data_IF_611211813109
#
_entry.id   IF_611211813109
#
_cell.length_a   1.000
_cell.length_b   1.000
_cell.length_c   1.000
_cell.angle_alpha   90.00
_cell.angle_beta   90.00
_cell.angle_gamma   90.00
#
_symmetry.space_group_name_H-M   'P 1'
#
loop_
_entity.id
_entity.type
_entity.pdbx_description
1 polymer ?
#
# COMPACT_ATOMS: atom_id res chain seq x y z
N UNK A 1 -17.47 11.26 -6.50
CA UNK A 1 -17.82 12.52 -6.21
C UNK A 1 -18.91 11.72 -4.88
N UNK A 2 -19.09 11.12 -4.06
CA UNK A 2 -19.89 10.82 -2.24
C UNK A 2 -18.48 11.13 -1.42
N UNK A 3 -17.04 10.91 -1.96
CA UNK A 3 -16.12 11.15 -0.85
C UNK A 3 -15.77 12.40 -0.28
N UNK A 4 -15.97 13.26 -1.27
CA UNK A 4 -15.67 14.94 -1.47
C UNK A 4 -16.83 15.78 -0.50
N UNK A 5 -18.18 15.33 -0.72
CA UNK A 5 -19.02 15.96 0.02
C UNK A 5 -19.01 16.03 1.54
N UNK A 6 -18.59 15.25 2.44
CA UNK A 6 -18.41 15.42 3.81
C UNK A 6 -17.54 16.57 4.11
N UNK A 7 -16.08 16.24 3.41
CA UNK A 7 -15.21 17.95 3.18
C UNK A 7 -15.82 19.00 2.68
N UNK A 8 -16.85 18.99 1.87
CA UNK A 8 -17.71 20.07 1.52
C UNK A 8 -18.21 20.74 2.76
N UNK A 9 -19.13 20.16 3.32
CA UNK A 9 -19.84 19.97 4.27
C UNK A 9 -19.40 20.85 5.76
N UNK A 10 -18.65 19.80 6.14
CA UNK A 10 -17.94 20.48 7.06
C UNK A 10 -16.64 21.94 6.37
N UNK A 11 -15.97 22.08 5.18
CA UNK A 11 -15.64 23.18 5.11
C UNK A 11 -16.76 24.63 5.01
N UNK A 12 -18.22 24.33 4.68
CA UNK A 12 -19.42 25.18 4.44
C UNK A 12 -19.19 25.56 6.57
N UNK A 13 -19.27 24.70 7.00
CA UNK A 13 -19.58 24.82 8.84
C UNK A 13 -18.60 25.55 9.48
N UNK A 14 -17.87 25.09 9.09
CA UNK A 14 -16.40 25.84 9.80
C UNK A 14 -16.11 27.13 8.84
N UNK A 15 -16.59 27.63 7.40
CA UNK A 15 -16.50 28.74 7.38
C UNK A 15 -17.61 29.38 7.64
N UNK A 16 -18.92 29.45 8.24
CA UNK A 16 -19.73 29.71 8.62
C UNK A 16 -20.10 29.61 9.96
N UNK A 17 -19.01 29.52 10.97
CA UNK A 17 -18.45 29.33 12.68
C UNK A 17 -17.43 30.74 12.84
N UNK A 18 -16.93 30.87 11.68
CA UNK A 18 -15.78 31.84 11.54
C UNK A 18 -16.53 33.23 11.40
N UNK A 19 -17.33 33.00 10.28
CA UNK A 19 -18.30 34.72 10.05
C UNK A 19 -19.14 34.30 11.46
N UNK A 20 -19.82 33.95 12.29
CA UNK A 20 -20.79 34.26 12.91
C UNK A 20 -19.33 34.85 14.50
N UNK A 21 -18.40 33.90 14.56
CA UNK A 21 -17.00 34.33 15.49
C UNK A 21 -16.90 35.74 15.35
N UNK A 22 -16.51 36.35 14.01
CA UNK A 22 -16.27 37.81 13.51
C UNK A 22 -17.74 39.16 13.58
N UNK A 23 -18.79 38.27 13.64
CA UNK A 23 -19.97 39.06 13.63
C UNK A 23 -20.42 39.70 15.37
N UNK A 24 -20.37 37.83 16.18
CA UNK A 24 -20.41 38.50 17.82
C UNK A 24 -19.57 37.75 18.49
N UNK A 25 -18.26 38.47 18.28
CA UNK A 25 -17.21 38.32 19.17
C UNK A 25 -17.26 37.79 20.15
N UNK A 26 -18.08 35.81 20.12
CA UNK A 26 -17.85 35.15 21.06
C UNK A 26 -16.81 33.83 20.79
N UNK A 27 -15.79 34.12 21.47
CA UNK A 27 -14.65 33.58 21.17
C UNK A 27 -14.62 31.62 20.97
N UNK A 28 -15.89 31.53 21.29
CA UNK A 28 -16.33 29.84 21.54
C UNK A 28 -16.37 29.56 20.58
N UNK A 29 -17.10 30.27 18.98
CA UNK A 29 -17.16 29.80 17.24
C UNK A 29 -15.96 29.64 17.34
N UNK A 30 -14.86 30.48 17.78
CA UNK A 30 -13.50 30.66 17.00
C UNK A 30 -12.73 29.29 17.24
N UNK A 31 -13.23 28.60 18.60
CA UNK A 31 -12.37 27.71 18.99
C UNK A 31 -12.89 26.49 17.94
N UNK A 32 -14.31 26.50 18.04
CA UNK A 32 -14.65 25.44 17.10
C UNK A 32 -14.87 25.64 15.70
N UNK A 33 -14.26 26.69 14.72
CA UNK A 33 -13.96 26.94 13.60
C UNK A 33 -12.63 25.97 13.87
N UNK A 34 -11.39 26.68 14.86
CA UNK A 34 -9.99 25.61 14.59
C UNK A 34 -10.25 24.71 14.91
N UNK A 35 -11.13 23.74 15.49
CA UNK A 35 -11.70 22.78 15.45
C UNK A 35 -11.80 21.97 14.31
N UNK A 36 -12.76 22.53 13.48
CA UNK A 36 -12.93 22.10 12.42
C UNK A 36 -11.63 22.21 11.10
N UNK A 37 -11.18 22.84 11.00
CA UNK A 37 -9.88 22.70 10.46
C UNK A 37 -9.36 21.77 10.60
N UNK A 38 -8.66 21.85 11.95
CA UNK A 38 -8.19 20.04 11.98
C UNK A 38 -9.21 19.02 11.53
N UNK A 39 -10.25 18.92 11.80
CA UNK A 39 -11.19 18.08 10.93
C UNK A 39 -11.59 17.67 9.50
N UNK A 40 -10.92 18.65 8.78
CA UNK A 40 -10.96 18.78 7.97
C UNK A 40 -9.78 18.53 7.21
N UNK A 41 -8.22 18.75 7.79
CA UNK A 41 -6.95 18.28 7.58
C UNK A 41 -7.09 16.63 7.59
N UNK A 42 -7.40 16.20 8.41
CA UNK A 42 -7.54 14.56 8.85
C UNK A 42 -8.93 14.29 7.52
N UNK A 43 -9.62 14.57 7.46
CA UNK A 43 -10.30 13.85 6.12
C UNK A 43 -10.04 14.40 5.03
N UNK A 44 -9.44 15.07 4.95
CA UNK A 44 -8.34 15.56 3.11
C UNK A 44 -7.18 14.78 3.32
N UNK A 45 -6.94 14.58 4.29
CA UNK A 45 -5.17 13.29 4.44
C UNK A 45 -6.12 11.89 3.76
N UNK A 46 -7.27 11.89 4.28
CA UNK A 46 -7.56 10.28 4.46
C UNK A 46 -8.18 10.23 3.06
N UNK A 47 -8.89 10.74 2.59
CA UNK A 47 -9.31 11.17 1.16
C UNK A 47 -8.12 11.12 -0.01
N UNK A 48 -6.85 11.87 0.12
CA UNK A 48 -5.88 11.81 -0.39
C UNK A 48 -5.12 9.95 -0.55
N UNK A 49 -4.86 10.20 0.74
CA UNK A 49 -4.53 8.63 0.74
C UNK A 49 -5.18 7.51 0.26
N UNK A 50 -6.67 7.56 -0.03
CA UNK A 50 -7.32 6.87 -0.36
C UNK A 50 -6.95 6.46 -1.98
N UNK A 51 -7.10 7.71 -2.75
CA UNK A 51 -6.97 8.01 -3.38
C UNK A 51 -5.57 7.66 -4.24
N UNK A 52 -4.29 7.78 -3.91
CA UNK A 52 -2.90 7.33 -3.73
C UNK A 52 -3.14 5.81 -3.93
N UNK A 53 -3.94 5.17 -2.99
CA UNK A 53 -3.67 3.67 -2.76
C UNK A 53 -4.56 2.81 -3.96
N UNK A 54 -5.75 3.67 -4.54
CA UNK A 54 -6.79 3.21 -5.26
C UNK A 54 -6.11 3.83 -6.89
N UNK A 55 -4.88 4.47 -6.94
CA UNK A 55 -4.07 4.34 -8.12
C UNK A 55 -3.08 3.41 -7.91
N UNK A 56 -2.16 3.32 -6.62
CA UNK A 56 -1.43 2.64 -6.94
C UNK A 56 -2.23 0.46 -6.82
N UNK A 57 -3.36 0.49 -6.90
CA UNK A 57 -3.70 -0.74 -7.14
C UNK A 57 -4.05 -0.70 -8.59
N UNK A 58 -4.56 0.64 -9.29
CA UNK A 58 -4.92 0.02 -10.44
C UNK A 58 -3.73 0.01 -11.33
N UNK A 59 -2.32 0.52 -11.34
CA UNK A 59 -1.33 0.09 -11.54
C UNK A 59 -0.71 -1.70 -10.88
N UNK A 60 -0.84 -2.07 -10.18
CA UNK A 60 -0.97 -3.20 -9.88
C UNK A 60 -1.44 -4.26 -10.51
N UNK A 61 -3.12 -3.81 -10.74
CA UNK A 61 -3.91 -4.15 -11.61
C UNK A 61 -3.65 -4.34 -13.35
N UNK A 62 -2.56 -3.37 -13.61
CA UNK A 62 -2.37 -3.36 -15.21
C UNK A 62 -1.28 -4.26 -15.36
N UNK A 63 -0.23 -4.23 -14.26
CA UNK A 63 1.32 -5.18 -14.00
C UNK A 63 0.44 -6.57 -14.25
N UNK A 64 -0.69 -6.89 -12.91
CA UNK A 64 -0.88 -8.36 -13.20
C UNK A 64 -1.84 -8.92 -14.32
N UNK A 65 -2.49 -7.95 -14.77
CA UNK A 65 -2.56 -7.93 -16.68
C UNK A 65 -2.04 -8.21 -17.87
N UNK A 66 -0.65 -7.91 -17.22
CA UNK A 66 0.33 -7.38 -18.83
C UNK A 66 1.56 -8.27 -18.34
N UNK A 67 1.10 -9.26 -17.49
CA UNK A 67 2.48 -10.24 -16.67
C UNK A 67 3.11 -10.74 -17.75
N UNK A 68 4.39 -11.61 -18.01
CA UNK A 68 5.47 -11.94 -18.98
C UNK A 68 4.56 -13.24 -19.32
N UNK A 69 4.61 -13.89 -20.32
CA UNK A 69 4.58 -15.01 -20.45
C UNK A 69 4.66 -16.48 -19.62
N UNK A 70 3.88 -17.09 -19.29
CA UNK A 70 4.33 -18.52 -18.20
C UNK A 70 4.16 -17.91 -16.93
N UNK A 71 3.54 -16.75 -16.55
CA UNK A 71 3.21 -15.84 -15.26
C UNK A 71 1.31 -16.13 -15.17
N UNK A 72 1.37 -16.92 -13.82
CA UNK A 72 0.15 -16.25 -13.39
C UNK A 72 -1.16 -15.92 -12.61
N UNK A 73 -1.70 -15.33 -12.39
CA UNK A 73 -2.27 -15.18 -10.89
C UNK A 73 -2.95 -16.62 -10.21
N UNK A 74 -2.75 -16.69 -8.79
CA UNK A 74 -4.10 -17.92 -8.40
C UNK A 74 -4.40 -17.20 -7.04
N UNK A 75 -5.70 -17.29 -6.37
CA UNK A 75 -6.23 -17.50 -5.19
C UNK A 75 -6.45 -15.82 -4.59
N UNK A 76 -6.02 -15.01 -6.17
CA UNK A 76 -6.10 -13.55 -5.63
C UNK A 76 -7.50 -13.17 -4.99
N UNK A 77 -6.99 -12.77 -3.62
CA UNK A 77 -8.30 -11.56 -2.74
C UNK A 77 -7.69 -10.58 -2.29
N UNK A 78 -8.82 -10.02 -1.78
CA UNK A 78 -8.34 -8.41 -1.48
C UNK A 78 -9.53 -7.95 -1.63
N UNK A 79 -9.65 -6.53 -1.38
CA UNK A 79 -10.32 -5.26 -1.15
C UNK A 79 -9.53 -3.96 -1.76
N UNK A 80 -10.06 -2.68 -1.56
CA UNK A 80 -9.67 -1.72 -2.02
C UNK A 80 -8.64 -0.88 -1.55
N UNK A 81 -8.23 -2.11 -0.39
CA UNK A 81 -7.44 -1.32 0.45
C UNK A 81 -5.58 -2.17 1.00
N UNK A 82 -6.43 -3.53 0.43
CA UNK A 82 -5.14 -4.85 0.20
C UNK A 82 -5.37 -5.76 -0.85
N UNK A 83 -4.17 -6.30 -1.13
CA UNK A 83 -4.52 -7.14 -2.26
C UNK A 83 -3.63 -8.63 -1.33
N UNK A 84 -3.67 -9.91 -1.72
CA UNK A 84 -2.88 -11.01 -1.40
C UNK A 84 -3.11 -12.01 -2.70
N UNK A 85 -2.30 -12.69 -3.03
CA UNK A 85 -2.37 -13.73 -3.96
C UNK A 85 -1.22 -14.52 -4.11
N UNK A 86 -1.36 -15.56 -5.42
CA UNK A 86 0.07 -16.26 -5.74
C UNK A 86 0.34 -15.56 -7.44
N UNK A 87 1.35 -14.95 -7.54
CA UNK A 87 2.29 -15.03 -8.62
C UNK A 87 3.17 -16.37 -8.79
N UNK A 88 2.57 -17.36 -10.18
CA UNK A 88 3.63 -18.48 -9.98
C UNK A 88 3.44 -18.62 -11.58
N UNK A 89 5.05 -18.71 -11.19
CA UNK A 89 5.82 -18.67 -12.80
C UNK A 89 6.74 -19.84 -13.54
N UNK A 90 7.36 -20.03 -14.07
CA UNK A 90 8.46 -21.18 -14.43
C UNK A 90 9.14 -21.61 -13.35
N UNK A 91 9.23 -22.70 -12.70
CA UNK A 91 9.88 -22.97 -11.41
C UNK A 91 10.15 -22.35 -9.92
N UNK A 92 9.36 -20.86 -10.09
CA UNK A 92 8.88 -20.05 -8.90
C UNK A 92 7.51 -19.59 -8.62
N UNK A 93 7.02 -19.77 -7.56
CA UNK A 93 5.70 -19.36 -6.52
C UNK A 93 6.23 -18.26 -6.01
N UNK A 94 5.46 -16.91 -5.96
CA UNK A 94 5.06 -15.93 -5.23
C UNK A 94 4.40 -15.63 -4.31
N UNK A 95 4.24 -15.68 -3.07
CA UNK A 95 3.06 -15.40 -2.34
C UNK A 95 3.02 -14.08 -1.72
N UNK A 96 2.12 -13.41 -2.44
CA UNK A 96 2.01 -11.62 -2.55
C UNK A 96 1.22 -11.21 -1.45
N UNK A 97 1.55 -10.22 -0.75
CA UNK A 97 1.18 -9.39 0.29
C UNK A 97 0.85 -7.87 0.14
N UNK A 98 0.24 -6.89 -0.70
CA UNK A 98 0.36 -5.70 -0.54
C UNK A 98 0.16 -4.51 0.85
N UNK A 99 0.96 -4.43 1.08
CA UNK A 99 1.49 -3.23 2.22
C UNK A 99 0.62 -1.45 1.57
N UNK A 100 0.51 -0.73 2.43
CA UNK A 100 -0.50 0.34 2.43
C UNK A 100 0.56 1.63 2.68
N UNK A 101 2.03 0.81 3.29
CA UNK A 101 2.95 1.39 4.17
C UNK A 101 3.29 3.02 3.68
N UNK A 102 3.09 4.30 3.40
CA UNK A 102 2.98 5.33 3.41
C UNK A 102 4.73 5.48 3.33
N UNK A 103 5.74 6.17 1.98
CA UNK A 103 6.81 6.71 1.81
C UNK A 103 7.16 7.57 2.98
N UNK A 104 6.17 8.30 4.11
CA UNK A 104 7.29 9.31 4.94
C UNK A 104 7.76 8.60 6.81
N UNK A 105 6.28 7.03 6.11
CA UNK A 105 6.74 6.02 7.73
C UNK A 105 8.05 5.78 8.06
N UNK A 106 8.82 5.61 9.35
CA UNK A 106 9.71 5.00 9.75
C UNK A 106 10.08 4.46 11.11
N UNK A 107 10.94 4.13 11.05
CA UNK A 107 11.49 3.83 12.26
C UNK A 107 9.89 2.11 13.06
N UNK A 108 9.74 2.32 14.36
CA UNK A 108 8.69 1.74 14.82
C UNK A 108 7.54 1.23 14.33
N UNK A 109 6.78 2.56 13.89
CA UNK A 109 5.81 2.50 12.91
C UNK A 109 5.91 1.62 11.52
N UNK A 110 6.59 1.60 10.57
CA UNK A 110 7.27 1.05 9.73
C UNK A 110 7.36 -0.66 10.03
N UNK A 111 8.43 -0.37 11.07
CA UNK A 111 8.61 -2.18 11.21
C UNK A 111 7.40 -3.02 11.35
N UNK A 112 6.57 -2.39 12.10
CA UNK A 112 5.27 -3.08 13.05
C UNK A 112 4.39 -3.05 11.59
N UNK A 113 4.61 -2.66 10.59
CA UNK A 113 3.97 -2.80 9.27
C UNK A 113 4.17 -3.30 8.86
N UNK A 114 5.36 -3.55 8.48
CA UNK A 114 5.99 -4.70 7.73
C UNK A 114 6.13 -6.10 8.13
N UNK A 115 6.12 -6.37 9.65
CA UNK A 115 6.43 -7.21 10.13
C UNK A 115 4.70 -7.64 10.00
N UNK A 116 3.50 -7.10 9.99
CA UNK A 116 2.28 -7.62 9.98
C UNK A 116 2.37 -8.05 8.68
N UNK A 117 2.34 -7.59 7.61
CA UNK A 117 2.55 -7.65 6.01
C UNK A 117 3.44 -8.96 6.14
N UNK A 118 4.30 -8.97 6.48
CA UNK A 118 5.51 -10.29 6.31
C UNK A 118 4.36 -11.62 6.99
N UNK A 119 4.21 -11.73 8.35
CA UNK A 119 3.39 -12.05 8.75
C UNK A 119 1.96 -13.10 8.23
N UNK A 120 1.42 -12.26 7.32
CA UNK A 120 0.57 -12.44 6.14
C UNK A 120 1.06 -13.32 4.90
N UNK A 121 2.25 -12.80 4.55
CA UNK A 121 2.76 -12.97 3.40
C UNK A 121 3.51 -14.57 3.90
N UNK A 122 3.95 -15.20 4.88
CA UNK A 122 4.25 -16.24 5.46
C UNK A 122 2.99 -17.27 5.38
N UNK A 123 2.54 -16.88 6.17
CA UNK A 123 0.73 -17.46 6.70
C UNK A 123 0.57 -18.14 5.06
N UNK A 124 0.58 -17.14 4.14
CA UNK A 124 0.00 -17.34 2.53
C UNK A 124 1.02 -18.65 2.03
N UNK A 125 1.95 -18.24 2.15
CA UNK A 125 3.01 -19.40 1.93
C UNK A 125 2.97 -20.66 2.67
N UNK A 126 2.82 -20.80 3.57
CA UNK A 126 2.67 -21.84 4.29
C UNK A 126 1.21 -22.61 3.81
N UNK A 127 0.47 -21.62 3.65
CA UNK A 127 -0.81 -22.02 3.37
C UNK A 127 -1.37 -23.49 1.79
N UNK A 128 -0.06 -22.78 0.86
CA UNK A 128 -0.55 -23.35 -0.10
C UNK A 128 0.00 -24.77 -0.23
N UNK A 129 -0.77 -25.74 -0.82
CA UNK A 129 -0.83 -27.32 -0.78
C UNK A 129 -0.14 -27.42 -1.66
N UNK A 130 -0.09 -27.01 -3.00
CA UNK A 130 0.80 -27.72 -4.71
C UNK A 130 1.77 -27.90 -4.65
N UNK A 131 2.68 -28.50 -3.83
CA UNK A 131 3.76 -29.04 -4.06
C UNK A 131 5.01 -27.78 -4.26
N UNK A 132 5.12 -26.82 -4.61
CA UNK A 132 5.98 -26.52 -4.87
C UNK A 132 6.14 -25.05 -3.88
N UNK A 133 6.89 -25.11 -2.76
CA UNK A 133 7.26 -23.86 -2.03
C UNK A 133 7.36 -22.56 -2.54
N UNK A 134 6.32 -21.40 -2.00
CA UNK A 134 6.27 -20.20 -2.36
C UNK A 134 7.05 -19.59 -1.52
N UNK A 135 7.67 -18.76 -1.92
CA UNK A 135 8.50 -17.49 -1.38
C UNK A 135 7.62 -16.28 -1.00
N UNK A 136 7.20 -16.13 0.37
CA UNK A 136 6.73 -14.97 1.00
C UNK A 136 7.14 -13.74 0.28
N UNK A 137 6.18 -12.68 -0.08
CA UNK A 137 6.55 -11.46 -0.55
C UNK A 137 5.56 -10.34 -0.05
N UNK A 138 6.32 -9.01 0.25
CA UNK A 138 5.86 -7.92 0.73
C UNK A 138 6.08 -6.81 -0.80
N UNK A 139 4.63 -6.97 -0.96
CA UNK A 139 4.74 -5.31 -2.21
C UNK A 139 4.17 -4.62 -1.62
N UNK A 140 4.78 -3.01 -1.63
CA UNK A 140 4.36 -1.80 -1.36
C UNK A 140 3.91 -1.45 -2.13
N UNK A 141 2.84 -0.49 -1.80
CA UNK A 141 2.01 0.13 -2.88
C UNK A 141 2.28 1.80 -2.65
N UNK A 142 2.89 2.15 -1.92
CA UNK A 142 3.00 3.72 -1.31
C UNK A 142 4.14 4.34 -1.11
N UNK A 143 5.19 3.33 -0.95
CA UNK A 143 6.45 3.65 -0.69
C UNK A 143 7.66 2.53 -1.75
N UNK A 144 8.88 3.25 -1.37
CA UNK A 144 9.88 2.06 -2.23
C UNK A 144 10.57 1.49 -1.60
N UNK A 145 10.62 0.44 -1.97
CA UNK A 145 11.46 -0.79 -1.12
C UNK A 145 12.88 -0.24 -1.17
N UNK A 146 13.05 0.83 -0.06
CA UNK A 146 14.23 1.28 0.41
C UNK A 146 14.92 0.30 1.30
N UNK A 147 16.87 0.30 1.66
CA UNK A 147 17.01 -0.30 2.64
C UNK A 147 16.54 -0.07 3.63
N UNK A 148 15.89 0.44 4.41
CA UNK A 148 15.15 0.29 5.93
C UNK A 148 13.71 0.04 5.93
N UNK A 149 12.85 0.11 4.60
CA UNK A 149 12.06 -1.19 4.80
C UNK A 149 12.70 -2.52 4.49
N UNK A 150 13.81 -3.00 3.68
CA UNK A 150 14.38 -4.31 3.87
C UNK A 150 14.99 -4.56 4.86
N UNK A 151 15.58 -4.04 5.73
CA UNK A 151 15.90 -4.49 6.88
C UNK A 151 15.09 -4.57 8.07
N UNK A 152 13.69 -4.13 7.56
CA UNK A 152 12.75 -4.12 8.20
C UNK A 152 12.67 -5.59 8.86
N UNK A 153 12.44 -6.32 8.04
CA UNK A 153 11.94 -7.94 7.78
C UNK A 153 13.08 -8.88 6.77
N UNK A 154 14.28 -8.87 7.72
CA UNK A 154 15.22 -9.71 7.12
C UNK A 154 14.87 -11.29 6.66
N UNK A 155 15.39 -11.57 5.69
CA UNK A 155 14.99 -12.93 5.19
C UNK A 155 13.66 -12.86 4.32
N UNK A 156 13.12 -11.84 4.01
CA UNK A 156 11.96 -11.34 3.07
C UNK A 156 11.86 -10.54 1.81
N UNK A 157 11.32 -11.20 0.51
CA UNK A 157 11.31 -10.50 -0.53
C UNK A 157 10.59 -9.12 -0.04
N UNK A 158 10.96 -8.10 -0.23
CA UNK A 158 10.31 -6.61 0.19
C UNK A 158 10.39 -5.74 -1.45
N UNK A 159 9.62 -5.67 -2.24
CA UNK A 159 9.83 -5.01 -3.07
C UNK A 159 8.27 -4.12 -3.42
N UNK A 160 8.74 -2.87 -4.07
CA UNK A 160 7.70 -2.10 -4.83
C UNK A 160 7.38 -2.29 -6.70
N UNK A 161 6.74 -1.55 -6.90
CA UNK A 161 5.62 -1.98 -8.17
C UNK A 161 6.70 -1.84 -9.58
N UNK A 162 7.70 -1.68 -9.20
CA UNK A 162 8.97 -1.09 -9.94
C UNK A 162 9.90 -2.71 -10.31
N UNK A 163 10.44 -2.89 -8.69
CA UNK A 163 10.97 -4.20 -8.22
C UNK A 163 10.39 -5.59 -8.80
N UNK A 164 8.80 -5.54 -8.41
CA UNK A 164 8.24 -6.71 -9.03
C UNK A 164 8.26 -6.93 -10.56
N UNK A 165 7.88 -5.94 -11.44
CA UNK A 165 8.07 -5.50 -12.59
C UNK A 165 9.38 -6.77 -13.19
N UNK A 166 10.47 -5.73 -12.24
CA UNK A 166 11.39 -6.30 -13.16
C UNK A 166 11.95 -7.99 -12.82
N UNK A 167 11.37 -8.03 -11.52
CA UNK A 167 11.69 -9.83 -11.05
C UNK A 167 10.65 -10.55 -12.43
N UNK A 168 9.39 -10.07 -12.59
CA UNK A 168 8.84 -10.63 -13.31
C UNK A 168 9.57 -10.89 -14.81
N UNK A 169 10.21 -9.64 -15.46
CA UNK A 169 11.24 -9.86 -16.35
C UNK A 169 11.89 -10.49 -16.09
N UNK A 170 13.00 -10.43 -15.81
CA UNK A 170 14.08 -11.20 -15.39
C UNK A 170 13.95 -12.65 -15.77
N UNK A 171 13.02 -13.21 -15.10
CA UNK A 171 12.30 -14.35 -15.01
C UNK A 171 12.04 -15.24 -16.16
N UNK A 172 10.91 -13.81 -17.58
CA UNK A 172 10.37 -14.12 -18.26
C UNK A 172 11.67 -14.37 -19.60
N UNK A 173 12.51 -13.80 -19.16
CA UNK A 173 14.00 -14.29 -20.26
C UNK A 173 15.29 -15.13 -19.51
N UNK A 174 14.67 -16.36 -19.21
CA UNK A 174 15.36 -17.04 -18.71
C UNK A 174 16.03 -16.85 -17.82
N UNK A 175 16.55 -16.02 -17.21
CA UNK A 175 17.57 -15.18 -16.10
C UNK A 175 17.27 -15.77 -14.69
N UNK A 176 18.38 -16.14 -13.97
CA UNK A 176 18.05 -16.82 -12.93
C UNK A 176 17.41 -15.71 -11.80
N UNK A 177 16.55 -15.65 -10.85
CA UNK A 177 15.91 -14.48 -9.78
C UNK A 177 17.00 -13.72 -8.90
N UNK A 178 16.56 -12.71 -8.70
CA UNK A 178 17.50 -12.69 -7.65
C UNK A 178 17.46 -13.62 -6.03
N UNK A 179 18.28 -13.66 -5.32
CA UNK A 179 18.46 -14.49 -4.57
C UNK A 179 18.15 -14.01 -3.03
N UNK A 180 18.36 -12.58 -3.47
CA UNK A 180 18.29 -11.14 -2.30
C UNK A 180 17.77 -10.23 -2.56
N UNK A 181 16.85 -9.42 -2.43
CA UNK A 181 16.24 -8.28 -2.72
C UNK A 181 17.54 -7.05 -3.13
N UNK A 182 18.41 -7.18 -2.09
CA UNK A 182 19.48 -6.44 -2.69
C UNK A 182 20.59 -6.20 -3.71
N UNK A 183 19.84 -7.83 -4.79
CA UNK A 183 21.06 -7.92 -5.85
C UNK A 183 19.77 -7.38 -7.43
N UNK A 184 18.62 -6.87 -6.95
CA UNK A 184 17.95 -5.91 -7.79
C UNK A 184 18.56 -4.25 -7.83
N UNK A 185 19.59 -3.99 -7.17
CA UNK A 185 19.85 -2.50 -7.77
C UNK A 185 21.04 -2.64 -8.49
#
# INVERSE_FOLDING_TARGET
>A
MARVIPLLVVAFIVGSLFRMANEFGVGLFRMFGTLGIVVMGVLATELLTSWQLEGALRELQALLKALPDGWQVKGARGDSRSWQGYLVGHGRVLAVVTSPVANYARGRGLVRALERAAAKARALAQARQDGQPATPCVLLLRRRADEEARRSVPGMLVVDLEGLAAELGRAAEGGAFAPDPASLV
#
